data_IF_010403607004
#
_entry.id   IF_010403607004
#
_cell.length_a   1.000
_cell.length_b   1.000
_cell.length_c   1.000
_cell.angle_alpha   90.00
_cell.angle_beta   90.00
_cell.angle_gamma   90.00
#
_symmetry.space_group_name_H-M   'P 1'
#
loop_
_entity.id
_entity.type
_entity.pdbx_description
1 polymer ?
#
# COMPACT_ATOMS: atom_id res chain seq x y z
N UNK A 1 -17.13 9.34 -10.73
CA UNK A 1 -16.94 10.49 -11.59
C UNK A 1 -17.16 11.67 -11.11
N UNK A 2 -18.77 11.65 -10.79
CA UNK A 2 -19.75 13.00 -10.52
C UNK A 2 -19.49 13.25 -8.93
N UNK A 3 -18.90 12.48 -7.92
CA UNK A 3 -19.10 13.12 -6.57
C UNK A 3 -17.35 13.97 -6.15
N UNK A 4 -17.07 13.71 -7.14
CA UNK A 4 -15.69 14.32 -6.26
C UNK A 4 -15.56 16.14 -7.41
N UNK A 5 -16.71 15.72 -8.34
CA UNK A 5 -16.50 17.14 -9.16
C UNK A 5 -17.07 18.06 -8.40
N UNK A 6 -18.63 17.34 -7.69
CA UNK A 6 -19.91 17.75 -7.13
C UNK A 6 -18.89 18.53 -5.59
N UNK A 7 -18.20 17.44 -5.23
CA UNK A 7 -17.44 18.35 -3.77
C UNK A 7 -16.43 19.96 -4.44
N UNK A 8 -15.94 19.73 -5.26
CA UNK A 8 -14.98 20.67 -5.66
C UNK A 8 -15.78 21.90 -6.23
N UNK A 9 -17.19 21.95 -6.89
CA UNK A 9 -17.88 23.02 -6.63
C UNK A 9 -18.28 23.54 -5.77
N UNK A 10 -18.67 22.62 -4.76
CA UNK A 10 -19.09 22.87 -3.64
C UNK A 10 -18.28 23.76 -2.95
N UNK A 11 -17.36 23.39 -2.64
CA UNK A 11 -16.47 24.24 -2.19
C UNK A 11 -15.82 25.11 -2.19
N UNK A 12 -15.52 25.38 -3.90
CA UNK A 12 -14.83 26.80 -4.60
C UNK A 12 -16.72 27.26 -4.40
N UNK A 13 -17.75 26.91 -4.49
CA UNK A 13 -18.84 28.65 -4.12
C UNK A 13 -19.09 28.81 -2.66
N UNK A 14 -18.32 27.90 -1.75
CA UNK A 14 -18.36 28.26 -0.35
C UNK A 14 -17.01 29.48 -0.07
N UNK A 15 -16.38 29.19 -1.14
CA UNK A 15 -15.28 30.10 -0.76
C UNK A 15 -15.19 31.32 -1.86
N UNK A 16 -16.04 31.14 -3.32
CA UNK A 16 -16.63 32.32 -3.52
C UNK A 16 -17.80 33.13 -2.71
N UNK A 17 -18.53 32.77 -2.03
CA UNK A 17 -19.83 33.47 -1.51
C UNK A 17 -19.00 33.65 0.07
N UNK A 18 -18.17 33.33 0.27
CA UNK A 18 -17.69 33.64 2.07
C UNK A 18 -16.60 34.83 1.72
N UNK A 19 -15.80 34.80 -0.17
CA UNK A 19 -15.21 35.49 -0.13
C UNK A 19 -16.01 37.58 -0.86
N UNK A 20 -17.07 37.14 -1.38
CA UNK A 20 -17.77 38.07 -1.80
C UNK A 20 -18.61 39.15 -0.87
N UNK A 21 -18.99 38.36 0.59
CA UNK A 21 -19.69 38.44 1.63
C UNK A 21 -18.77 39.25 2.45
N UNK A 22 -17.51 38.77 2.59
CA UNK A 22 -15.71 39.85 3.05
C UNK A 22 -15.18 41.01 2.72
N UNK A 23 -16.10 40.63 1.35
CA UNK A 23 -16.10 42.82 0.58
C UNK A 23 -16.84 43.74 1.23
N UNK A 24 -17.91 43.05 1.65
CA UNK A 24 -19.05 44.18 2.83
C UNK A 24 -18.98 44.79 3.68
N UNK A 25 -18.67 44.49 4.00
CA UNK A 25 -18.74 44.72 5.80
C UNK A 25 -17.51 44.19 7.00
N UNK A 26 -16.51 45.02 7.59
CA UNK A 26 -15.79 45.12 9.03
C UNK A 26 -16.73 45.82 10.17
N UNK A 27 -16.60 45.01 11.48
CA UNK A 27 -15.54 44.42 11.85
C UNK A 27 -15.78 42.75 12.02
N UNK A 28 -15.10 42.19 11.79
CA UNK A 28 -13.75 41.35 12.00
C UNK A 28 -13.37 40.24 13.16
N UNK A 29 -14.15 39.55 13.78
CA UNK A 29 -13.71 39.09 15.18
C UNK A 29 -14.25 37.65 15.03
N UNK A 30 -16.18 37.57 14.09
CA UNK A 30 -17.00 35.96 14.53
C UNK A 30 -16.38 35.30 13.34
N UNK A 31 -16.20 35.59 12.31
CA UNK A 31 -16.40 34.81 11.28
C UNK A 31 -15.18 33.99 10.69
N UNK A 32 -13.78 34.00 11.23
CA UNK A 32 -12.73 33.62 10.36
C UNK A 32 -12.84 32.25 10.86
N UNK A 33 -13.16 32.11 12.61
CA UNK A 33 -12.85 30.74 12.90
C UNK A 33 -14.11 29.98 12.24
N UNK A 34 -15.03 30.19 12.48
CA UNK A 34 -16.12 29.16 11.47
C UNK A 34 -15.88 28.90 10.54
N UNK A 35 -15.17 29.22 9.26
CA UNK A 35 -15.25 28.64 7.82
C UNK A 35 -13.99 27.19 8.33
N UNK A 36 -13.21 27.84 8.81
CA UNK A 36 -12.32 26.77 8.77
C UNK A 36 -12.54 25.44 9.75
N UNK A 37 -13.49 25.73 10.80
CA UNK A 37 -13.94 24.76 11.53
C UNK A 37 -14.97 23.98 10.24
N UNK A 38 -15.93 24.30 9.69
CA UNK A 38 -16.94 23.66 8.86
C UNK A 38 -16.03 23.10 7.61
N UNK A 39 -15.03 23.22 7.06
CA UNK A 39 -14.30 22.75 6.00
C UNK A 39 -13.79 21.45 6.84
N UNK A 40 -13.39 21.59 8.08
CA UNK A 40 -13.12 20.28 8.47
C UNK A 40 -13.60 19.37 9.04
N UNK A 41 -14.90 19.68 9.68
CA UNK A 41 -15.98 18.98 9.42
C UNK A 41 -16.43 18.47 8.61
N UNK A 42 -16.82 19.21 7.62
CA UNK A 42 -17.36 18.43 6.10
C UNK A 42 -16.27 17.74 5.71
N UNK A 43 -14.92 17.78 5.53
CA UNK A 43 -14.29 16.69 5.10
C UNK A 43 -13.65 15.53 6.26
N UNK A 44 -14.01 15.85 7.33
CA UNK A 44 -13.98 14.59 8.22
C UNK A 44 -15.26 13.72 8.05
N UNK A 45 -16.40 14.29 7.77
CA UNK A 45 -17.47 13.25 7.14
C UNK A 45 -17.53 12.84 5.74
N UNK A 46 -17.12 13.62 4.76
CA UNK A 46 -16.49 12.91 3.36
C UNK A 46 -15.54 11.58 4.04
N UNK A 47 -14.37 11.54 4.27
CA UNK A 47 -13.38 10.86 4.63
C UNK A 47 -14.34 9.76 5.37
N UNK A 48 -14.71 9.65 6.24
CA UNK A 48 -15.76 8.78 6.70
C UNK A 48 -16.74 7.77 5.97
N UNK A 49 -17.13 8.96 5.03
CA UNK A 49 -18.57 8.06 4.03
C UNK A 49 -17.39 7.27 2.89
N UNK A 50 -16.25 7.93 2.94
CA UNK A 50 -15.40 6.57 1.89
C UNK A 50 -15.37 5.76 2.88
N UNK A 51 -14.71 5.62 4.16
CA UNK A 51 -14.64 4.15 4.81
C UNK A 51 -15.68 3.51 4.79
N UNK A 52 -16.62 4.26 5.38
CA UNK A 52 -18.10 3.30 5.26
C UNK A 52 -17.96 2.61 3.62
N UNK A 53 -18.23 3.12 2.44
CA UNK A 53 -18.45 2.53 1.40
C UNK A 53 -17.32 1.60 1.16
N UNK A 54 -15.64 1.30 1.60
CA UNK A 54 -14.80 0.75 1.77
C UNK A 54 -15.09 -0.82 2.28
N UNK A 55 -15.67 -0.20 3.58
CA UNK A 55 -16.05 -1.43 4.81
C UNK A 55 -17.43 -2.26 4.28
N UNK A 56 -18.46 -1.90 3.81
CA UNK A 56 -19.39 -2.21 2.77
C UNK A 56 -19.27 -3.17 1.60
N UNK A 57 -17.87 -2.64 1.42
CA UNK A 57 -17.56 -3.83 -0.27
C UNK A 57 -16.24 -4.80 0.64
N UNK A 58 -15.82 -4.98 1.80
CA UNK A 58 -14.89 -5.87 2.42
C UNK A 58 -15.67 -6.95 3.67
N UNK A 59 -16.41 -7.35 3.06
CA UNK A 59 -17.48 -8.41 4.07
C UNK A 59 -16.90 -9.11 4.88
N UNK A 60 -15.38 -9.66 4.73
CA UNK A 60 -14.64 -11.07 5.33
C UNK A 60 -13.54 -11.12 5.90
N UNK A 61 -12.82 -9.62 6.75
CA UNK A 61 -11.92 -10.39 7.27
C UNK A 61 -12.22 -9.01 8.60
N UNK A 62 -11.68 -10.03 10.15
CA UNK A 62 -11.77 -8.87 11.00
C UNK A 62 -10.64 -8.31 10.81
N UNK A 63 -9.35 -7.98 9.85
CA UNK A 63 -8.58 -6.91 9.78
C UNK A 63 -9.16 -5.97 9.05
N UNK A 64 -9.79 -6.41 8.52
CA UNK A 64 -10.98 -4.97 8.00
C UNK A 64 -10.80 -3.75 8.93
N UNK A 65 -11.42 -4.52 10.04
CA UNK A 65 -11.50 -3.38 11.21
C UNK A 65 -10.89 -2.18 11.86
N UNK A 66 -9.56 -3.38 12.30
CA UNK A 66 -8.36 -2.78 12.06
C UNK A 66 -7.59 -1.52 11.03
N UNK A 67 -8.31 -2.05 9.80
CA UNK A 67 -7.73 -0.65 8.89
C UNK A 67 -8.74 0.67 8.79
N UNK A 68 -9.93 0.21 9.34
CA UNK A 68 -11.35 1.32 9.09
C UNK A 68 -11.08 2.42 10.09
N UNK A 69 -10.34 2.72 11.61
CA UNK A 69 -9.87 3.09 12.45
C UNK A 69 -8.94 4.11 11.74
N UNK A 70 -7.72 3.46 11.19
CA UNK A 70 -6.45 4.47 10.91
C UNK A 70 -6.45 5.82 10.09
N UNK A 71 -7.29 5.85 8.64
CA UNK A 71 -8.07 6.17 8.33
C UNK A 71 -8.50 8.03 9.11
N UNK A 72 -9.09 7.78 10.36
CA UNK A 72 -9.88 8.59 11.16
C UNK A 72 -8.68 9.38 11.77
N UNK A 73 -7.55 8.32 12.50
CA UNK A 73 -6.50 8.86 13.22
C UNK A 73 -5.60 9.89 12.27
N UNK A 74 -5.37 9.04 10.98
CA UNK A 74 -4.20 10.20 10.24
C UNK A 74 -5.37 11.89 9.25
N UNK A 75 -6.86 11.75 9.45
CA UNK A 75 -7.50 12.75 9.55
C UNK A 75 -7.50 13.66 10.71
N UNK A 76 -7.57 13.35 11.54
CA UNK A 76 -7.00 13.65 12.91
C UNK A 76 -5.87 14.95 13.31
N UNK A 77 -4.78 13.24 12.95
CA UNK A 77 -3.37 14.38 12.94
C UNK A 77 -3.02 15.51 11.92
N UNK A 78 -3.75 15.21 10.59
CA UNK A 78 -3.84 16.41 9.77
C UNK A 78 -5.10 17.82 9.99
N UNK A 79 -5.75 17.50 10.40
CA UNK A 79 -6.91 18.24 11.02
C UNK A 79 -5.98 19.00 12.90
N UNK A 80 -5.42 18.56 13.30
CA UNK A 80 -4.34 19.09 14.52
C UNK A 80 -3.44 20.03 13.66
N UNK A 81 -3.05 19.11 12.52
CA UNK A 81 -2.06 19.91 12.10
C UNK A 81 -2.01 21.19 11.64
N UNK A 82 -3.65 21.41 10.77
CA UNK A 82 -4.19 22.36 10.63
C UNK A 82 -4.03 23.78 11.45
N UNK A 83 -4.78 22.92 12.48
CA UNK A 83 -5.52 24.03 13.42
C UNK A 83 -4.24 24.48 14.21
N UNK A 84 -3.22 23.40 14.52
CA UNK A 84 -2.23 24.45 14.91
C UNK A 84 -1.09 25.15 14.29
N UNK A 85 -1.20 24.88 12.91
CA UNK A 85 -0.64 26.07 11.98
C UNK A 85 -1.59 27.18 11.54
N UNK A 86 -3.01 27.17 11.77
CA UNK A 86 -4.20 28.17 11.51
C UNK A 86 -4.22 29.31 13.12
N UNK A 87 -3.86 28.84 14.16
CA UNK A 87 -3.61 29.73 15.34
C UNK A 87 -2.57 30.34 15.43
N UNK A 88 -1.51 29.69 14.79
CA UNK A 88 0.06 29.99 15.25
C UNK A 88 0.50 31.04 14.02
N UNK A 89 -0.34 31.01 13.07
CA UNK A 89 -0.43 31.97 12.06
C UNK A 89 -1.41 32.95 12.58
N UNK A 90 -2.43 33.02 13.29
CA UNK A 90 -2.97 33.94 13.67
C UNK A 90 -2.46 34.67 15.10
N UNK A 91 -1.48 33.75 15.78
CA UNK A 91 -0.62 34.30 16.75
C UNK A 91 0.40 35.48 16.26
N UNK A 92 0.93 34.78 15.12
CA UNK A 92 2.06 35.73 14.14
C UNK A 92 1.21 37.02 13.17
N UNK A 93 0.38 36.96 13.35
CA UNK A 93 -0.39 38.09 12.78
C UNK A 93 -1.10 39.41 13.94
N UNK A 94 -1.62 38.84 14.99
CA UNK A 94 -1.73 39.75 16.02
C UNK A 94 -0.76 40.16 16.92
N UNK A 95 0.83 39.61 16.50
CA UNK A 95 1.81 40.28 17.78
C UNK A 95 2.43 41.57 16.88
N UNK A 96 2.57 42.61 18.08
CA UNK A 96 2.71 44.02 17.67
C UNK A 96 3.91 44.06 17.04
N UNK A 97 5.02 42.88 17.23
CA UNK A 97 6.54 43.63 16.41
C UNK A 97 6.29 43.20 14.96
N UNK A 98 6.20 44.07 14.15
CA UNK A 98 6.33 44.67 12.92
C UNK A 98 7.84 44.74 12.45
N UNK A 99 9.08 44.67 13.09
CA UNK A 99 10.18 44.38 12.93
C UNK A 99 10.97 43.58 12.62
N UNK A 100 11.91 43.33 11.89
CA UNK A 100 12.67 42.54 11.27
C UNK A 100 12.83 40.92 11.27
N UNK A 101 12.01 40.50 12.38
CA UNK A 101 11.76 38.74 12.48
C UNK A 101 10.66 38.57 11.83
N UNK A 102 9.86 39.35 11.22
CA UNK A 102 9.10 38.77 10.47
C UNK A 102 8.98 37.62 9.51
N UNK A 103 9.97 37.91 8.63
CA UNK A 103 10.87 37.03 7.70
C UNK A 103 11.27 36.05 8.39
N UNK A 104 12.24 35.65 9.22
CA UNK A 104 12.24 34.41 9.90
C UNK A 104 11.27 33.78 10.46
N UNK A 105 10.38 34.12 11.20
CA UNK A 105 9.12 33.62 11.76
C UNK A 105 8.25 32.85 10.32
N UNK A 106 8.11 33.65 8.99
CA UNK A 106 7.09 33.30 7.79
C UNK A 106 8.28 32.02 7.52
N UNK A 107 9.51 32.23 7.78
CA UNK A 107 10.58 31.27 6.89
C UNK A 107 10.95 29.56 8.02
N UNK A 108 10.09 29.85 9.22
CA UNK A 108 10.12 28.80 9.93
C UNK A 108 8.69 27.87 9.81
N UNK A 109 7.71 28.98 9.73
CA UNK A 109 6.14 28.56 9.89
C UNK A 109 6.34 27.46 8.16
N UNK A 110 6.52 28.01 6.98
CA UNK A 110 6.67 27.42 6.31
C UNK A 110 7.63 26.00 5.65
N UNK A 111 8.69 26.03 6.64
CA UNK A 111 9.43 24.83 6.89
C UNK A 111 9.13 23.77 7.88
N UNK A 112 8.40 24.70 8.38
CA UNK A 112 7.88 23.40 9.80
C UNK A 112 6.13 22.61 8.80
N UNK A 113 5.47 23.41 8.07
CA UNK A 113 4.47 22.99 7.31
C UNK A 113 4.94 21.97 6.30
N UNK A 114 5.88 22.73 5.69
CA UNK A 114 6.73 21.15 4.42
C UNK A 114 6.90 19.91 5.13
N UNK A 115 7.83 20.09 6.34
CA UNK A 115 8.20 19.07 7.62
C UNK A 115 7.24 18.47 7.36
N UNK A 116 5.80 18.88 8.11
CA UNK A 116 4.76 17.97 8.38
C UNK A 116 4.17 16.94 7.02
N UNK A 117 3.84 18.38 5.90
CA UNK A 117 3.66 17.37 4.79
C UNK A 117 4.42 15.99 4.20
N UNK A 118 5.58 16.61 3.99
CA UNK A 118 6.97 15.25 3.69
C UNK A 118 6.52 14.58 4.93
N UNK A 119 6.53 14.55 6.13
CA UNK A 119 5.81 13.44 7.24
C UNK A 119 4.92 12.63 6.94
N UNK A 120 3.78 13.38 6.84
CA UNK A 120 2.58 12.52 6.15
C UNK A 120 2.57 11.71 5.11
N UNK A 121 3.20 12.28 3.58
CA UNK A 121 3.60 11.56 2.39
C UNK A 121 4.62 10.58 2.95
N UNK A 122 5.41 10.55 3.64
CA UNK A 122 6.26 9.28 3.89
C UNK A 122 5.59 8.14 5.09
N UNK A 123 4.71 8.67 5.61
CA UNK A 123 3.52 7.69 6.35
C UNK A 123 2.71 7.12 5.97
N UNK A 124 2.11 7.87 4.22
CA UNK A 124 1.33 7.25 3.56
C UNK A 124 1.78 5.70 2.86
N UNK A 125 3.63 6.74 2.17
CA UNK A 125 4.20 5.62 1.58
C UNK A 125 4.54 4.23 2.58
N UNK A 126 5.02 4.19 3.33
CA UNK A 126 5.28 3.77 4.30
C UNK A 126 3.84 2.40 4.59
N UNK A 127 2.61 2.86 4.68
CA UNK A 127 1.54 1.87 5.17
C UNK A 127 1.15 1.71 3.86
N UNK A 128 1.25 1.99 2.85
CA UNK A 128 0.82 1.17 0.84
C UNK A 128 1.87 0.18 1.04
N UNK A 129 3.35 0.04 1.51
CA UNK A 129 4.51 -0.81 1.46
C UNK A 129 3.92 -1.80 2.49
N UNK A 130 3.59 -1.39 3.59
CA UNK A 130 3.00 -2.72 5.04
C UNK A 130 1.98 -3.50 4.67
N UNK A 131 0.62 -2.36 3.99
CA UNK A 131 -0.23 -2.92 3.61
C UNK A 131 -0.36 -4.19 2.36
N UNK A 132 0.62 -4.00 1.31
CA UNK A 132 0.98 -4.69 0.46
C UNK A 132 2.02 -5.94 0.80
N UNK A 133 2.63 -5.44 1.73
CA UNK A 133 3.61 -6.52 2.68
C UNK A 133 2.58 -7.88 3.20
N UNK A 134 1.85 -7.32 3.96
CA UNK A 134 0.41 -8.01 5.11
C UNK A 134 -0.24 -8.82 3.85
N UNK A 135 -0.36 -8.43 2.40
CA UNK A 135 -1.20 -9.31 1.76
C UNK A 135 -0.36 -10.06 0.72
N UNK A 136 0.87 -9.99 0.38
CA UNK A 136 1.46 -10.86 -0.28
C UNK A 136 2.25 -12.13 1.04
N UNK A 137 1.76 -11.83 2.18
CA UNK A 137 2.40 -12.31 3.19
C UNK A 137 1.15 -13.41 3.67
N UNK A 138 -0.19 -12.88 3.63
CA UNK A 138 -1.68 -13.81 3.35
C UNK A 138 -1.64 -14.86 2.33
N UNK A 139 -0.98 -14.20 0.90
CA UNK A 139 -1.07 -14.67 -0.24
C UNK A 139 -0.14 -16.13 0.08
N UNK A 140 1.71 -15.78 0.72
CA UNK A 140 2.31 -17.00 0.70
C UNK A 140 2.00 -18.10 1.66
N UNK A 141 1.17 -17.28 2.46
CA UNK A 141 0.30 -18.55 3.46
C UNK A 141 -0.99 -19.52 2.69
N UNK A 142 -0.91 -18.43 2.28
CA UNK A 142 -2.40 -19.36 1.07
C UNK A 142 -1.44 -20.45 0.05
N UNK A 143 -0.44 -19.82 -0.58
CA UNK A 143 0.29 -20.34 -1.15
C UNK A 143 1.09 -22.29 -0.95
N UNK A 144 1.26 -21.62 0.87
CA UNK A 144 1.73 -23.10 1.45
C UNK A 144 0.65 -23.84 1.82
N UNK A 145 -0.61 -23.59 1.92
CA UNK A 145 -1.59 -24.59 2.48
C UNK A 145 -1.43 -25.61 1.46
N UNK A 146 -1.69 -26.76 1.96
CA UNK A 146 -1.92 -28.31 1.21
C UNK A 146 -3.22 -28.20 0.69
N UNK A 147 -4.19 -27.36 0.40
CA UNK A 147 -5.50 -27.43 0.06
C UNK A 147 -6.11 -26.39 -1.53
N UNK A 148 -4.92 -26.10 -1.61
CA UNK A 148 -4.72 -25.00 -3.03
C UNK A 148 -5.77 -26.12 -4.29
N UNK A 149 -6.93 -25.18 -4.37
CA UNK A 149 -7.76 -25.70 -5.50
C UNK A 149 -7.27 -24.99 -7.12
N UNK A 150 -7.45 -25.55 -7.96
CA UNK A 150 -6.84 -25.64 -9.17
C UNK A 150 -7.12 -24.12 -9.26
N UNK A 151 -7.85 -23.12 -9.24
CA UNK A 151 -8.60 -21.97 -9.35
C UNK A 151 -7.42 -20.82 -8.34
N UNK A 152 -7.23 -21.31 -7.38
CA UNK A 152 -6.51 -20.47 -6.91
C UNK A 152 -5.22 -20.39 -7.01
N UNK A 153 -4.83 -21.36 -7.72
CA UNK A 153 -3.56 -21.55 -8.10
C UNK A 153 -3.36 -20.30 -9.18
N UNK A 154 -4.25 -20.70 -10.38
CA UNK A 154 -3.90 -20.00 -11.12
C UNK A 154 -4.23 -18.04 -10.92
N UNK A 155 -5.11 -17.58 -10.15
CA UNK A 155 -4.97 -16.44 -9.55
C UNK A 155 -3.72 -15.98 -8.77
N UNK A 156 -3.28 -17.09 -8.16
CA UNK A 156 -2.20 -16.73 -6.74
C UNK A 156 -0.38 -16.51 -7.84
N UNK A 157 -0.78 -17.30 -8.91
CA UNK A 157 0.67 -17.08 -10.21
C UNK A 157 0.54 -15.91 -11.13
N UNK A 158 -0.74 -15.81 -11.41
CA UNK A 158 -1.23 -14.04 -12.33
C UNK A 158 -0.23 -13.43 -11.35
N UNK A 159 -1.31 -13.03 -10.33
CA UNK A 159 -0.22 -12.16 -9.43
C UNK A 159 1.06 -12.44 -8.93
N UNK A 160 1.49 -13.21 -8.90
CA UNK A 160 3.14 -13.53 -8.32
C UNK A 160 3.58 -12.98 -10.02
N UNK A 161 3.19 -13.31 -10.93
CA UNK A 161 3.29 -12.39 -12.58
C UNK A 161 3.79 -10.95 -12.43
N UNK A 162 2.15 -10.61 -11.86
CA UNK A 162 1.87 -9.29 -12.19
C UNK A 162 2.81 -8.09 -10.97
N UNK A 163 3.06 -8.69 -9.96
CA UNK A 163 3.99 -8.03 -9.24
C UNK A 163 5.54 -8.33 -8.96
N UNK A 164 5.95 -9.34 -9.64
CA UNK A 164 7.01 -9.93 -10.02
C UNK A 164 7.88 -10.76 -8.42
N UNK A 165 6.28 -11.04 -7.73
CA UNK A 165 6.77 -11.53 -6.58
C UNK A 165 7.58 -12.53 -5.78
N UNK A 166 9.25 -12.69 -5.84
CA UNK A 166 9.83 -14.06 -5.44
C UNK A 166 9.04 -14.66 -4.31
N UNK A 167 8.99 -14.32 -3.73
CA UNK A 167 8.65 -14.66 -2.09
C UNK A 167 7.33 -15.65 -2.82
N UNK A 168 6.42 -14.95 -3.04
CA UNK A 168 4.95 -15.61 -3.43
C UNK A 168 5.89 -17.15 -4.59
N UNK A 169 6.26 -16.61 -5.81
CA UNK A 169 6.86 -17.47 -6.63
C UNK A 169 7.36 -18.82 -5.75
N UNK A 170 8.82 -18.35 -4.54
CA UNK A 170 9.14 -19.68 -3.91
C UNK A 170 8.12 -20.37 -3.47
N UNK A 171 6.93 -19.81 -2.51
CA UNK A 171 6.28 -20.29 -1.47
C UNK A 171 5.29 -21.68 -2.76
N UNK A 172 4.97 -21.10 -3.88
CA UNK A 172 4.55 -21.77 -4.89
C UNK A 172 5.09 -23.16 -5.08
N UNK A 173 6.47 -22.67 -5.74
CA UNK A 173 7.24 -23.66 -5.87
C UNK A 173 7.46 -25.15 -4.15
N UNK A 174 7.70 -24.33 -3.31
CA UNK A 174 7.58 -25.51 -2.55
C UNK A 174 5.96 -26.11 -1.99
N UNK A 175 5.65 -25.69 -2.94
CA UNK A 175 3.62 -26.76 -2.30
C UNK A 175 3.83 -27.72 -3.32
N UNK A 176 3.66 -28.89 -2.24
CA UNK A 176 3.58 -30.13 -2.69
C UNK A 176 2.00 -30.61 -4.01
N UNK A 177 1.07 -29.59 -4.07
CA UNK A 177 -0.14 -29.42 -4.89
C UNK A 177 0.21 -28.88 -6.27
N UNK A 178 1.09 -28.50 -6.21
CA UNK A 178 1.44 -28.17 -7.58
C UNK A 178 1.89 -28.54 -9.00
N UNK A 179 0.55 -29.67 -9.22
CA UNK A 179 0.98 -31.07 -10.21
C UNK A 179 0.50 -29.74 -11.57
N UNK A 180 -0.82 -29.15 -11.72
CA UNK A 180 -0.82 -28.63 -13.05
C UNK A 180 -0.13 -27.21 -13.56
N UNK A 181 0.38 -26.44 -12.35
CA UNK A 181 0.90 -25.28 -12.52
C UNK A 181 2.41 -25.08 -12.53
N UNK A 182 3.13 -26.34 -12.29
CA UNK A 182 4.23 -26.25 -12.96
C UNK A 182 5.46 -25.90 -13.45
N UNK A 183 4.41 -25.95 -15.07
CA UNK A 183 4.85 -25.59 -16.27
C UNK A 183 5.24 -24.26 -16.47
N UNK A 184 4.25 -23.46 -15.67
CA UNK A 184 4.12 -22.16 -15.78
C UNK A 184 4.52 -21.39 -14.37
N UNK A 185 5.32 -22.10 -13.59
CA UNK A 185 6.38 -21.58 -12.49
C UNK A 185 7.33 -21.73 -13.59
N UNK A 186 8.05 -22.78 -13.84
CA UNK A 186 9.08 -22.35 -15.08
C UNK A 186 9.24 -21.63 -15.84
N UNK A 187 8.22 -21.11 -16.61
CA UNK A 187 8.10 -20.32 -17.27
C UNK A 187 8.44 -18.51 -16.97
N UNK A 188 7.73 -18.85 -15.34
CA UNK A 188 8.09 -17.72 -14.69
C UNK A 188 9.52 -17.63 -14.30
N UNK A 189 10.09 -18.66 -13.68
CA UNK A 189 11.63 -18.20 -13.17
C UNK A 189 12.51 -18.13 -14.28
N UNK A 190 12.50 -18.63 -15.52
CA UNK A 190 13.32 -18.41 -16.54
C UNK A 190 13.40 -16.75 -16.96
N UNK A 191 12.07 -15.87 -16.36
CA UNK A 191 12.11 -14.38 -16.75
C UNK A 191 13.09 -13.61 -15.16
N UNK A 192 12.94 -14.45 -14.29
CA UNK A 192 13.87 -14.06 -13.34
C UNK A 192 15.30 -13.49 -13.05
N UNK A 193 15.66 -12.45 -13.50
CA UNK A 193 17.28 -12.10 -13.34
C UNK A 193 18.04 -13.33 -12.63
N UNK A 194 19.25 -13.31 -13.28
CA UNK A 194 20.05 -14.46 -13.01
C UNK A 194 20.76 -13.23 -11.54
N UNK A 195 20.78 -12.36 -11.83
CA UNK A 195 21.45 -11.89 -10.01
C UNK A 195 20.17 -11.95 -9.07
N UNK A 196 18.81 -12.95 -9.41
CA UNK A 196 18.13 -12.62 -8.15
C UNK A 196 18.54 -13.36 -7.26
N UNK A 197 18.79 -13.20 -6.08
CA UNK A 197 19.57 -14.56 -4.97
C UNK A 197 18.26 -15.70 -5.04
N UNK A 198 17.24 -15.29 -5.24
CA UNK A 198 16.19 -16.02 -4.89
C UNK A 198 15.62 -17.05 -6.09
N UNK A 199 16.09 -16.94 -7.10
CA UNK A 199 16.08 -17.68 -8.05
C UNK A 199 16.93 -18.99 -7.89
N UNK A 200 17.63 -19.17 -7.25
CA UNK A 200 18.47 -20.56 -7.03
C UNK A 200 17.31 -21.32 -5.81
N UNK A 201 16.86 -20.44 -4.79
CA UNK A 201 16.07 -20.73 -4.43
C UNK A 201 14.74 -21.31 -4.49
N UNK A 202 14.43 -20.90 -6.02
CA UNK A 202 13.07 -21.10 -6.26
C UNK A 202 13.63 -22.44 -7.45
N UNK A 203 14.47 -22.16 -7.97
CA UNK A 203 14.73 -23.57 -8.98
C UNK A 203 15.24 -25.03 -7.70
N UNK A 204 15.67 -24.56 -6.65
CA UNK A 204 16.15 -25.50 -5.93
C UNK A 204 14.97 -26.48 -5.61
N UNK A 205 13.85 -25.59 -4.79
CA UNK A 205 12.23 -25.61 -4.32
C UNK A 205 11.97 -26.68 -5.74
N UNK A 206 11.58 -26.25 -6.70
CA UNK A 206 10.97 -26.89 -8.08
C UNK A 206 11.72 -28.27 -8.07
N UNK A 207 12.88 -28.25 -7.97
CA UNK A 207 13.63 -29.52 -8.02
C UNK A 207 13.41 -30.43 -6.99
N UNK A 208 12.77 -29.82 -5.93
CA UNK A 208 12.56 -30.92 -4.46
C UNK A 208 11.65 -31.23 -4.64
N UNK A 209 10.24 -30.95 -5.52
CA UNK A 209 8.95 -30.73 -5.38
C UNK A 209 8.71 -31.85 -5.99
N UNK A 210 7.58 -33.10 -5.40
CA UNK A 210 7.38 -34.10 -6.24
C UNK A 210 6.44 -34.11 -7.36
N UNK A 211 5.95 -33.09 -7.06
CA UNK A 211 4.64 -32.70 -8.29
C UNK A 211 5.72 -32.01 -9.63
N UNK A 212 6.46 -31.85 -9.53
CA UNK A 212 7.09 -31.02 -10.16
C UNK A 212 7.94 -32.56 -12.21
N UNK A 213 7.00 -32.45 -12.85
CA UNK A 213 7.63 -33.42 -13.69
C UNK A 213 8.64 -33.49 -14.47
N UNK A 214 9.69 -35.00 -15.18
CA UNK A 214 10.73 -35.35 -14.38
C UNK A 214 11.37 -34.64 -15.95
N UNK A 215 10.08 -34.23 -16.98
CA UNK A 215 10.97 -33.25 -18.59
C UNK A 215 11.33 -32.06 -17.84
N UNK A 216 10.78 -31.45 -16.78
CA UNK A 216 11.79 -29.74 -15.98
C UNK A 216 12.33 -30.15 -14.85
N UNK A 217 12.61 -31.59 -14.77
CA UNK A 217 13.70 -31.74 -13.42
C UNK A 217 15.13 -32.52 -14.56
N UNK A 218 15.50 -32.64 -15.82
CA UNK A 218 16.24 -33.06 -17.08
C UNK A 218 17.00 -31.80 -16.84
N UNK A 219 16.33 -30.81 -17.50
CA UNK A 219 17.26 -29.84 -17.66
C UNK A 219 17.89 -29.31 -16.05
N UNK A 220 17.32 -29.30 -14.66
CA UNK A 220 17.72 -28.77 -13.81
C UNK A 220 19.22 -29.97 -13.18
N UNK A 221 19.20 -31.27 -14.02
CA UNK A 221 20.82 -31.77 -13.24
C UNK A 221 21.21 -31.07 -14.29
N UNK A 222 21.79 -30.46 -15.71
CA UNK A 222 22.78 -29.74 -15.91
C UNK A 222 22.70 -27.99 -15.69
N UNK A 223 22.34 -28.00 -14.48
CA UNK A 223 22.25 -26.32 -13.93
C UNK A 223 23.39 -26.23 -13.35
N UNK A 224 23.97 -25.23 -13.54
CA UNK A 224 25.41 -24.54 -12.93
C UNK A 224 25.35 -25.02 -11.93
N UNK A 225 24.69 -24.59 -10.73
CA UNK A 225 24.39 -24.62 -9.48
C UNK A 225 23.91 -26.06 -8.84
N UNK A 226 25.77 -26.50 -7.60
CA UNK A 226 25.21 -28.08 -7.57
C UNK A 226 24.31 -28.06 -6.84
N UNK A 227 23.71 -27.35 -5.95
CA UNK A 227 22.49 -27.86 -5.17
C UNK A 227 20.89 -27.66 -5.92
N UNK A 228 21.33 -27.25 -6.74
CA UNK A 228 20.00 -27.57 -7.91
C UNK A 228 19.71 -28.58 -8.59
N UNK A 229 21.20 -28.91 -9.31
CA UNK A 229 21.70 -30.37 -9.73
C UNK A 229 21.22 -31.52 -9.17
N UNK A 230 22.03 -31.71 -7.41
CA UNK A 230 22.11 -32.60 -7.09
C UNK A 230 20.51 -32.79 -6.24
N UNK A 231 19.75 -31.72 -6.13
CA UNK A 231 18.27 -31.67 -5.69
C UNK A 231 17.49 -32.81 -6.80
N UNK A 232 17.30 -32.17 -8.39
CA UNK A 232 16.90 -33.00 -9.71
C UNK A 232 17.18 -34.50 -9.41
N UNK A 233 18.82 -34.46 -9.50
CA UNK A 233 19.16 -35.60 -9.70
C UNK A 233 18.20 -36.70 -8.55
N UNK A 234 18.34 -36.45 -7.59
CA UNK A 234 17.77 -36.97 -6.11
C UNK A 234 16.08 -36.91 -6.62
N UNK A 235 15.63 -36.19 -7.16
CA UNK A 235 13.98 -36.26 -7.11
C UNK A 235 13.90 -37.39 -8.59
N UNK A 236 14.59 -37.77 -9.32
CA UNK A 236 14.86 -38.18 -10.52
C UNK A 236 15.02 -39.61 -9.76
N UNK A 237 16.27 -39.97 -8.91
CA UNK A 237 16.77 -41.36 -8.40
C UNK A 237 15.52 -42.10 -7.87
N UNK A 238 14.42 -41.08 -6.69
CA UNK A 238 13.73 -41.40 -6.25
C UNK A 238 11.77 -42.32 -6.89
N UNK A 239 11.92 -41.55 -8.21
CA UNK A 239 11.50 -41.98 -9.32
C UNK A 239 11.41 -43.50 -10.07
N UNK A 240 12.77 -43.39 -10.57
CA UNK A 240 13.01 -44.58 -11.52
C UNK A 240 13.14 -45.61 -10.76
N UNK A 241 13.21 -45.56 -9.12
CA UNK A 241 13.23 -46.34 -7.86
C UNK A 241 11.87 -46.87 -7.90
N UNK A 242 10.75 -46.19 -8.27
CA UNK A 242 9.37 -47.17 -7.92
C UNK A 242 8.82 -47.69 -9.38
#
# INVERSE_FOLDING_TARGET
MGSTLFYVAAVLLLLWTGWTRLRKERPWSGWLLSYPILVSVLSGLWVAGQVRDSIIRSTSSTAAVGYAFLPIWAGSAAIIGWVVTAVFLEALLAAPWRGRWSHAAGILAVAGAAALLLCGYRFLEYKDREASRLVTLAAVQEARSSSLQPNDLSRLLGRAKATHDSDLILALAENPALTNGTANLFMYVRDVPDSDPKKILILQALARNPATPEYYLEPLTKDRNPAIRDAALESLRLRKGR
#
